data_IF_030876171919
#
_entry.id   IF_030876171919
#
_cell.length_a   1.000
_cell.length_b   1.000
_cell.length_c   1.000
_cell.angle_alpha   90.00
_cell.angle_beta   90.00
_cell.angle_gamma   90.00
#
_symmetry.space_group_name_H-M   'P 1'
#
loop_
_entity.id
_entity.type
_entity.pdbx_description
1 polymer ?
#
# COMPACT_ATOMS: atom_id res chain seq x y z
N UNK A 1 6.56 -14.44 -19.43
CA UNK A 1 6.93 -13.64 -17.53
C UNK A 1 5.11 -13.89 -17.23
N UNK A 2 4.86 -15.41 -16.70
CA UNK A 2 3.55 -15.63 -17.22
C UNK A 2 2.52 -15.76 -15.42
N UNK A 3 3.54 -15.23 -14.42
CA UNK A 3 2.68 -15.03 -13.28
C UNK A 3 3.04 -13.85 -12.35
N UNK A 4 3.44 -12.69 -12.71
CA UNK A 4 3.98 -11.71 -11.96
C UNK A 4 2.86 -10.29 -12.84
N UNK A 5 2.35 -9.35 -12.15
CA UNK A 5 2.08 -8.16 -12.21
C UNK A 5 3.39 -7.54 -14.16
N UNK A 6 2.40 -7.33 -14.97
CA UNK A 6 2.91 -6.86 -16.15
C UNK A 6 3.78 -5.67 -16.12
N UNK A 7 3.21 -4.50 -15.32
CA UNK A 7 3.96 -3.51 -15.12
C UNK A 7 3.72 -2.69 -13.54
N UNK A 8 5.22 -2.29 -12.94
CA UNK A 8 5.28 -2.21 -11.45
C UNK A 8 5.15 -0.79 -11.55
N UNK A 9 4.64 0.59 -10.94
CA UNK A 9 4.40 1.93 -11.46
C UNK A 9 5.35 2.41 -9.35
N UNK A 10 6.37 2.87 -9.59
CA UNK A 10 6.79 3.60 -8.30
C UNK A 10 6.72 5.32 -8.36
N UNK A 11 6.12 5.43 -7.69
CA UNK A 11 5.78 6.90 -7.55
C UNK A 11 6.31 7.62 -6.30
N UNK A 12 7.36 8.21 -6.62
CA UNK A 12 8.26 8.75 -5.59
C UNK A 12 8.81 10.50 -5.91
N UNK A 13 9.01 10.78 -4.89
CA UNK A 13 9.78 12.02 -4.70
C UNK A 13 10.82 12.33 -5.37
N UNK A 14 12.09 11.18 -5.36
CA UNK A 14 13.41 11.59 -6.03
C UNK A 14 13.43 10.01 -6.26
N UNK A 15 13.68 9.32 -7.26
CA UNK A 15 14.83 8.09 -7.68
C UNK A 15 15.97 8.05 -7.25
N UNK A 16 16.58 8.97 -7.03
CA UNK A 16 17.86 8.88 -6.28
C UNK A 16 18.50 8.52 -5.23
N UNK A 17 18.36 7.21 -4.95
CA UNK A 17 18.29 6.09 -3.92
C UNK A 17 18.71 4.71 -5.15
N UNK A 18 19.70 4.27 -3.93
CA UNK A 18 20.15 2.24 -4.27
C UNK A 18 19.10 1.42 -4.10
N UNK A 19 18.90 1.80 -3.45
CA UNK A 19 17.46 1.02 -3.39
C UNK A 19 16.39 0.86 -4.75
N UNK A 20 16.50 2.16 -5.26
CA UNK A 20 15.52 1.64 -6.51
C UNK A 20 16.41 1.32 -7.60
N UNK A 21 17.48 1.66 -7.46
CA UNK A 21 18.39 0.91 -8.79
C UNK A 21 18.68 -0.84 -8.47
N UNK A 22 18.69 -1.09 -7.63
CA UNK A 22 18.72 -2.48 -7.15
C UNK A 22 17.38 -3.08 -7.61
N UNK A 23 16.25 -2.13 -6.92
CA UNK A 23 14.98 -2.97 -7.68
C UNK A 23 15.07 -2.68 -9.25
N UNK A 24 15.11 -2.11 -10.02
CA UNK A 24 15.17 -2.07 -10.98
C UNK A 24 16.25 -3.11 -11.96
N UNK A 25 17.02 -3.22 -11.20
CA UNK A 25 18.20 -4.26 -11.90
C UNK A 25 17.49 -6.00 -11.88
N UNK A 26 16.77 -6.00 -10.98
CA UNK A 26 16.12 -7.14 -10.15
C UNK A 26 15.22 -8.11 -11.04
N UNK A 27 14.18 -6.91 -11.31
CA UNK A 27 12.64 -6.98 -11.61
C UNK A 27 12.81 -6.89 -13.29
N UNK A 28 13.69 -6.65 -14.11
CA UNK A 28 14.31 -6.57 -15.38
C UNK A 28 13.59 -5.42 -16.07
N UNK A 29 14.12 -3.99 -15.59
CA UNK A 29 14.49 -2.87 -16.61
C UNK A 29 12.62 -2.42 -17.25
N UNK A 30 12.19 -3.31 -17.84
CA UNK A 30 10.93 -3.59 -19.09
C UNK A 30 9.93 -3.18 -17.86
N UNK A 31 9.88 -3.84 -16.86
CA UNK A 31 7.77 -3.78 -16.24
C UNK A 31 8.46 -2.94 -15.03
N UNK A 32 9.22 -2.10 -14.91
CA UNK A 32 9.45 -0.88 -13.76
C UNK A 32 8.90 0.23 -14.37
N UNK A 33 8.39 1.42 -14.17
CA UNK A 33 7.79 2.69 -13.85
C UNK A 33 8.63 3.33 -13.15
N UNK A 34 8.94 4.59 -13.15
CA UNK A 34 9.71 5.43 -12.18
C UNK A 34 8.25 6.63 -12.61
N UNK A 35 7.96 7.59 -11.56
CA UNK A 35 7.17 8.56 -11.44
C UNK A 35 8.09 9.40 -10.53
N UNK A 36 8.38 10.86 -10.83
CA UNK A 36 9.45 11.70 -9.85
C UNK A 36 8.40 12.68 -9.89
N UNK A 37 9.32 13.57 -8.67
CA UNK A 37 8.74 15.04 -8.19
C UNK A 37 7.12 14.88 -7.73
N UNK A 38 6.62 13.91 -7.33
CA UNK A 38 5.66 13.60 -6.60
C UNK A 38 4.10 13.50 -7.61
N UNK A 39 4.93 12.90 -8.56
CA UNK A 39 3.62 12.63 -9.79
C UNK A 39 3.49 11.28 -9.83
N UNK A 40 1.95 10.96 -9.88
CA UNK A 40 1.21 9.93 -10.07
C UNK A 40 0.34 10.17 -11.33
N UNK A 41 0.75 8.96 -12.08
CA UNK A 41 -0.43 8.88 -13.63
C UNK A 41 -1.84 8.75 -13.52
N UNK A 42 -2.63 9.40 -13.78
CA UNK A 42 -4.09 9.54 -13.03
C UNK A 42 -4.73 8.31 -13.63
N UNK A 43 -5.72 7.78 -13.25
CA UNK A 43 -6.32 6.80 -13.63
C UNK A 43 -6.87 6.39 -14.62
N UNK A 44 -7.56 7.70 -15.82
CA UNK A 44 -8.13 7.78 -16.72
C UNK A 44 -6.66 7.17 -18.10
N UNK A 45 -5.46 7.28 -17.33
CA UNK A 45 -4.56 6.89 -18.59
C UNK A 45 -4.54 5.31 -18.69
N UNK A 46 -5.75 4.56 -17.66
CA UNK A 46 -5.63 2.98 -17.91
C UNK A 46 -7.14 2.62 -17.77
N UNK A 47 -8.02 3.63 -18.00
CA UNK A 47 -9.32 3.89 -18.01
C UNK A 47 -9.98 4.25 -19.47
N UNK A 48 -11.28 4.08 -20.31
CA UNK A 48 -11.98 4.44 -20.90
C UNK A 48 -13.80 4.43 -20.34
N UNK A 49 -14.04 5.28 -20.42
CA UNK A 49 -15.50 5.96 -20.40
C UNK A 49 -16.14 4.80 -21.02
N UNK A 50 -17.06 4.06 -20.35
CA UNK A 50 -18.26 3.44 -20.99
C UNK A 50 -19.58 4.40 -21.05
N UNK A 51 -19.86 5.14 -21.96
CA UNK A 51 -20.93 5.92 -22.00
C UNK A 51 -22.34 5.10 -21.98
N UNK A 52 -22.44 3.79 -22.45
CA UNK A 52 -23.63 3.30 -22.47
C UNK A 52 -23.81 3.21 -20.64
N UNK A 53 -22.61 2.62 -20.01
CA UNK A 53 -23.17 2.75 -18.65
C UNK A 53 -22.27 3.67 -17.58
N UNK A 54 -22.33 4.57 -18.06
CA UNK A 54 -21.06 5.45 -16.97
C UNK A 54 -20.58 5.16 -16.16
N UNK A 55 -19.61 4.63 -17.12
CA UNK A 55 -18.44 3.58 -15.59
C UNK A 55 -17.45 3.73 -16.62
N UNK A 56 -16.36 3.86 -15.37
CA UNK A 56 -14.96 3.55 -15.90
C UNK A 56 -14.74 1.84 -15.93
N UNK A 57 -14.16 1.67 -17.37
CA UNK A 57 -13.88 0.16 -18.02
C UNK A 57 -11.84 0.25 -18.33
N UNK A 58 -11.38 -0.61 -18.00
CA UNK A 58 -10.15 -0.64 -17.96
C UNK A 58 -9.80 -0.68 -19.30
N UNK A 59 -8.55 -0.26 -20.31
CA UNK A 59 -8.26 -0.45 -21.56
C UNK A 59 -7.85 -1.21 -21.79
N UNK A 60 -7.20 -2.51 -21.02
CA UNK A 60 -6.68 -3.79 -21.57
C UNK A 60 -6.97 -4.85 -20.18
N UNK A 61 -6.36 -5.78 -20.29
CA UNK A 61 -6.66 -7.26 -19.01
C UNK A 61 -5.36 -6.91 -18.49
N UNK A 62 -4.02 -5.95 -18.46
CA UNK A 62 -2.75 -6.08 -17.82
C UNK A 62 -3.26 -5.71 -16.01
N UNK A 63 -2.60 -6.73 -15.39
CA UNK A 63 -2.13 -6.46 -13.64
C UNK A 63 -1.09 -5.81 -13.89
N UNK A 64 -1.36 -4.50 -12.88
CA UNK A 64 -0.50 -3.22 -12.56
C UNK A 64 -0.50 -3.27 -10.80
N UNK A 65 0.85 -3.24 -10.53
CA UNK A 65 0.97 -2.49 -8.80
C UNK A 65 1.39 -1.60 -8.86
N UNK A 66 1.20 -0.64 -8.11
CA UNK A 66 1.66 0.41 -8.15
C UNK A 66 1.87 1.33 -6.54
N UNK A 67 2.93 1.60 -6.05
CA UNK A 67 3.33 1.98 -5.02
C UNK A 67 3.75 3.16 -4.84
N UNK A 68 2.92 4.12 -3.81
CA UNK A 68 3.46 5.47 -3.48
C UNK A 68 4.37 5.40 -2.06
N UNK A 69 5.36 6.05 -2.80
CA UNK A 69 6.40 6.10 -1.34
C UNK A 69 6.66 7.50 -0.91
N UNK A 70 6.60 7.73 0.29
CA UNK A 70 6.58 8.52 1.39
C UNK A 70 5.68 10.23 0.54
N UNK A 71 4.63 9.84 -0.30
CA UNK A 71 4.40 10.92 -0.51
C UNK A 71 3.13 11.70 0.49
N UNK A 72 3.24 11.53 1.78
CA UNK A 72 2.66 11.70 2.84
C UNK A 72 1.99 13.56 2.89
N UNK A 73 3.37 13.96 2.26
CA UNK A 73 3.23 15.58 2.13
C UNK A 73 2.43 16.13 1.14
N UNK A 74 2.61 15.32 0.08
CA UNK A 74 2.07 16.07 -1.60
C UNK A 74 0.26 15.68 -1.49
N UNK A 75 -0.04 16.66 -1.76
CA UNK A 75 -1.64 16.95 -1.86
C UNK A 75 -1.89 16.44 -3.14
N UNK A 76 -1.55 16.74 -4.03
CA UNK A 76 -1.75 16.36 -5.23
C UNK A 76 -1.20 14.80 -5.81
N UNK A 77 -0.73 14.21 -5.14
CA UNK A 77 -0.17 12.62 -5.26
C UNK A 77 -1.19 12.14 -4.39
N UNK A 78 -1.62 12.97 -3.39
CA UNK A 78 -2.62 12.28 -2.17
C UNK A 78 -4.06 12.04 -2.93
N UNK A 79 -4.62 12.95 -3.93
CA UNK A 79 -5.79 13.04 -4.84
C UNK A 79 -5.82 11.69 -5.35
N UNK A 80 -4.86 11.95 -6.18
CA UNK A 80 -4.43 10.87 -6.91
C UNK A 80 -4.53 9.33 -6.07
N UNK A 81 -3.84 8.94 -5.69
CA UNK A 81 -3.70 7.90 -4.83
C UNK A 81 -5.35 7.40 -4.10
N UNK A 82 -5.80 8.40 -3.57
CA UNK A 82 -7.14 8.00 -3.17
C UNK A 82 -7.79 7.05 -3.95
N UNK A 83 -7.59 7.74 -5.54
CA UNK A 83 -8.82 7.26 -6.69
C UNK A 83 -7.90 6.16 -6.73
N UNK A 84 -6.67 5.82 -7.08
CA UNK A 84 -6.16 4.27 -7.02
C UNK A 84 -7.28 3.46 -6.10
N UNK A 85 -7.49 3.86 -4.28
CA UNK A 85 -7.66 3.09 -3.55
C UNK A 85 -9.42 2.90 -3.72
N UNK A 86 -9.99 3.61 -4.54
CA UNK A 86 -11.43 3.38 -4.65
C UNK A 86 -11.84 2.66 -5.95
N UNK A 87 -11.00 2.71 -6.84
CA UNK A 87 -11.19 2.25 -8.26
C UNK A 87 -10.22 1.36 -9.04
N UNK A 88 -9.58 1.40 -7.94
CA UNK A 88 -7.97 0.73 -9.28
C UNK A 88 -7.97 -0.83 -8.83
N UNK A 89 -8.61 -1.39 -8.10
CA UNK A 89 -8.95 -3.26 -8.21
C UNK A 89 -9.72 -3.32 -9.43
N UNK A 90 -10.79 -2.41 -10.07
CA UNK A 90 -11.48 -2.57 -11.30
C UNK A 90 -11.01 -2.18 -11.95
N UNK A 91 -9.84 -1.77 -12.03
CA UNK A 91 -8.91 -1.29 -13.68
C UNK A 91 -7.88 -2.50 -13.58
N UNK A 92 -7.32 -3.15 -12.57
CA UNK A 92 -6.40 -4.74 -12.76
C UNK A 92 -5.66 -3.44 -11.74
N UNK A 93 -5.35 -3.11 -10.81
CA UNK A 93 -4.47 -2.35 -9.47
C UNK A 93 -4.66 -3.11 -8.64
N UNK A 94 -3.15 -3.81 -8.13
CA UNK A 94 -2.48 -3.66 -6.77
C UNK A 94 -2.55 -2.47 -6.31
N UNK A 95 -1.86 -2.33 -5.05
CA UNK A 95 -2.02 -0.74 -4.26
C UNK A 95 -0.90 -0.92 -3.25
N UNK A 96 0.10 -0.54 -3.04
CA UNK A 96 1.01 -0.14 -1.82
C UNK A 96 1.18 1.70 -1.77
N UNK A 97 0.83 1.78 -0.44
CA UNK A 97 0.87 3.01 0.13
C UNK A 97 2.16 2.96 1.02
N UNK A 98 3.60 3.42 0.98
CA UNK A 98 4.60 3.26 1.64
C UNK A 98 4.59 4.49 2.68
N UNK A 99 4.55 4.73 4.13
CA UNK A 99 4.47 6.24 4.69
C UNK A 99 5.26 5.85 6.16
N UNK A 100 5.38 7.26 6.58
CA UNK A 100 6.47 6.99 8.07
C UNK A 100 5.51 7.65 9.29
N UNK A 101 4.38 8.07 8.59
CA UNK A 101 3.08 8.18 9.39
C UNK A 101 2.24 7.77 9.05
N UNK A 102 1.63 6.49 9.98
CA UNK A 102 0.43 5.96 9.59
C UNK A 102 -1.26 7.38 9.98
N UNK A 103 -0.98 8.16 11.23
CA UNK A 103 -1.90 9.13 11.31
C UNK A 103 -2.17 10.14 9.76
N UNK A 104 -1.04 10.21 9.11
CA UNK A 104 -0.38 11.16 8.22
C UNK A 104 -1.01 10.83 6.68
N UNK A 105 -1.28 9.30 6.10
CA UNK A 105 -1.89 8.73 5.78
C UNK A 105 -3.35 9.01 5.60
N UNK A 106 -3.87 9.39 4.13
CA UNK A 106 -5.21 9.82 4.22
C UNK A 106 -6.26 8.93 4.48
N UNK A 107 -6.95 8.76 5.35
CA UNK A 107 -8.56 8.17 5.95
C UNK A 107 -8.88 7.53 4.87
N UNK A 108 -9.09 7.74 3.76
CA UNK A 108 -9.99 7.48 2.63
C UNK A 108 -8.67 6.35 2.11
N UNK A 109 -7.50 6.02 1.93
CA UNK A 109 -6.63 5.58 1.81
C UNK A 109 -6.88 3.64 2.92
N UNK A 110 -6.33 4.16 4.14
CA UNK A 110 -6.71 3.46 5.13
C UNK A 110 -7.76 2.59 5.08
N UNK A 111 -9.10 3.28 5.16
CA UNK A 111 -9.88 2.64 4.72
C UNK A 111 -10.65 1.56 3.72
N UNK A 112 -9.89 1.83 2.35
CA UNK A 112 -10.14 0.95 1.31
C UNK A 112 -8.78 -0.47 1.52
N UNK A 113 -7.60 -0.21 2.67
CA UNK A 113 -6.90 -1.42 2.49
C UNK A 113 -7.68 -2.69 2.54
N UNK A 114 -6.55 -3.59 2.69
CA UNK A 114 -7.05 -4.68 2.85
C UNK A 114 -5.87 -5.39 4.24
N UNK A 115 -4.36 -4.75 4.11
CA UNK A 115 -3.19 -5.38 4.75
C UNK A 115 -2.90 -4.01 5.52
N UNK A 116 -2.29 -4.38 6.26
CA UNK A 116 -1.39 -3.34 7.32
C UNK A 116 -0.07 -4.23 7.33
N UNK A 117 1.30 -3.51 7.01
CA UNK A 117 2.33 -4.11 7.45
C UNK A 117 2.82 -3.31 8.18
N UNK A 118 3.40 -3.20 9.27
CA UNK A 118 3.35 -2.45 10.06
C UNK A 118 4.99 -2.71 10.40
N UNK A 119 6.18 -1.75 10.63
CA UNK A 119 7.71 -2.06 11.24
C UNK A 119 7.65 -1.37 12.29
N UNK A 120 9.15 -1.20 13.12
CA UNK A 120 9.21 -0.64 14.19
C UNK A 120 8.97 0.61 14.38
N UNK A 121 8.62 0.84 15.89
CA UNK A 121 8.75 2.49 16.66
C UNK A 121 7.28 3.05 15.60
N UNK A 122 6.12 2.49 16.03
CA UNK A 122 4.99 3.06 15.59
C UNK A 122 4.59 3.56 17.18
N UNK A 123 4.22 4.66 17.27
CA UNK A 123 3.68 5.25 18.16
C UNK A 123 2.37 5.03 18.90
N UNK A 124 2.06 4.83 20.24
CA UNK A 124 0.89 4.55 21.00
C UNK A 124 -0.70 5.12 19.81
N UNK A 125 -0.42 6.38 19.75
CA UNK A 125 -0.97 7.13 18.58
C UNK A 125 -1.94 6.42 17.50
N UNK A 126 -0.16 5.98 16.52
CA UNK A 126 -0.51 5.27 15.44
C UNK A 126 -1.58 3.65 16.33
N UNK A 127 -0.35 3.20 16.52
CA UNK A 127 -1.27 1.78 16.94
C UNK A 127 -2.98 1.81 17.55
N UNK A 128 -3.16 2.85 18.39
CA UNK A 128 -4.86 3.32 18.73
C UNK A 128 -5.61 3.43 17.27
N UNK A 129 -5.03 4.49 16.08
CA UNK A 129 -5.82 4.35 15.16
C UNK A 129 -5.81 3.59 14.19
N UNK A 130 -4.81 2.25 14.27
CA UNK A 130 -4.58 1.12 13.33
C UNK A 130 -5.75 0.51 14.14
N UNK A 131 -6.21 0.13 15.45
CA UNK A 131 -6.92 -0.96 15.82
C UNK A 131 -8.04 0.04 15.57
N UNK A 132 -8.94 0.90 15.23
CA UNK A 132 -9.82 1.37 14.63
C UNK A 132 -10.10 0.97 13.40
N UNK A 133 -9.15 0.89 12.49
CA UNK A 133 -9.16 0.61 11.13
C UNK A 133 -9.98 -0.71 10.50
N UNK A 134 -10.21 -1.72 12.21
CA UNK A 134 -10.74 -3.26 12.11
C UNK A 134 -11.15 -3.53 13.09
N UNK A 135 -12.31 -4.40 13.05
CA UNK A 135 -13.16 -5.14 14.18
C UNK A 135 -12.25 -6.32 14.87
N UNK A 136 -12.47 -5.64 16.28
CA UNK A 136 -10.70 -6.53 16.88
C UNK A 136 -11.51 -7.35 18.41
N UNK A 137 -11.21 -8.04 18.73
CA UNK A 137 -11.28 -8.01 20.53
C UNK A 137 -10.53 -7.87 21.14
N UNK A 138 -9.47 -7.52 20.80
CA UNK A 138 -8.47 -6.79 21.47
C UNK A 138 -8.76 -5.52 21.74
N UNK A 139 -7.88 -4.96 23.21
CA UNK A 139 -7.67 -3.80 23.70
C UNK A 139 -6.42 -3.34 23.35
N UNK A 140 -6.09 -1.77 23.28
CA UNK A 140 -4.93 -1.56 23.06
C UNK A 140 -3.43 -2.04 23.46
N UNK A 141 -4.03 -2.33 25.15
CA UNK A 141 -2.84 -2.82 25.49
C UNK A 141 -2.36 -4.19 24.94
N UNK A 142 -3.22 -4.77 25.15
CA UNK A 142 -2.51 -6.36 24.04
C UNK A 142 -2.33 -6.70 22.68
N UNK A 143 -3.11 -5.34 21.73
CA UNK A 143 -2.18 -5.11 20.30
C UNK A 143 -1.01 -4.34 20.27
N UNK A 144 -1.07 -3.74 21.61
CA UNK A 144 0.73 -3.19 21.76
C UNK A 144 1.16 -4.44 21.86
N UNK A 145 1.24 -5.61 22.77
CA UNK A 145 1.85 -6.42 23.05
C UNK A 145 2.37 -7.07 22.01
N UNK A 146 1.64 -7.31 21.45
CA UNK A 146 1.49 -8.22 20.31
C UNK A 146 2.23 -7.83 19.22
N UNK A 147 2.00 -6.35 19.02
CA UNK A 147 3.04 -5.52 18.13
C UNK A 147 4.34 -5.57 18.67
N UNK A 148 4.62 -4.84 19.63
CA UNK A 148 6.30 -5.11 20.13
C UNK A 148 6.58 -6.73 20.26
N UNK A 149 5.92 -7.58 20.43
CA UNK A 149 6.57 -9.20 20.61
C UNK A 149 6.96 -8.77 19.38
N UNK A 150 6.30 -8.65 18.02
CA UNK A 150 6.50 -9.15 16.49
C UNK A 150 7.56 -7.74 16.00
N UNK A 151 7.82 -6.97 16.92
CA UNK A 151 8.56 -5.70 16.24
C UNK A 151 9.88 -5.60 16.52
N UNK A 152 10.38 -6.60 17.40
CA UNK A 152 11.25 -6.21 18.11
C UNK A 152 13.28 -5.61 17.38
N UNK A 153 13.28 -6.29 16.66
CA UNK A 153 14.48 -6.21 15.90
C UNK A 153 13.81 -5.25 14.79
N UNK A 154 15.57 -5.09 13.92
CA UNK A 154 15.62 -4.00 12.88
C UNK A 154 15.09 -4.89 11.82
N UNK A 155 14.04 -4.10 10.59
CA UNK A 155 13.39 -5.28 9.60
C UNK A 155 12.34 -6.16 9.79
N UNK A 156 12.16 -6.47 11.25
CA UNK A 156 11.11 -7.07 12.08
C UNK A 156 9.13 -6.28 11.62
N UNK A 157 8.53 -7.13 11.12
CA UNK A 157 6.75 -6.14 10.58
C UNK A 157 6.17 -7.58 11.14
N UNK A 158 5.07 -6.60 11.43
CA UNK A 158 3.94 -7.27 11.83
C UNK A 158 2.50 -6.87 10.34
N UNK A 159 2.66 -7.91 9.42
CA UNK A 159 1.63 -8.35 8.88
C UNK A 159 0.28 -8.37 9.44
N UNK A 160 -0.71 -7.23 9.04
CA UNK A 160 -2.54 -7.42 9.69
C UNK A 160 -3.10 -7.68 8.07
N UNK A 161 -3.86 -8.94 8.31
CA UNK A 161 -5.25 -9.54 7.54
C UNK A 161 -6.63 -8.68 7.80
N UNK A 162 -6.90 -7.74 7.70
CA UNK A 162 -8.43 -7.31 8.47
C UNK A 162 -9.08 -7.72 7.73
N UNK A 163 -9.41 -8.90 6.55
CA UNK A 163 -10.26 -9.53 6.56
C UNK A 163 -10.92 -10.96 7.46
N UNK A 164 -9.44 -11.17 7.42
CA UNK A 164 -9.18 -12.89 7.94
C UNK A 164 -9.00 -12.32 9.68
N UNK A 165 -8.94 -11.11 10.12
CA UNK A 165 -8.33 -10.82 11.42
C UNK A 165 -7.19 -11.73 11.75
N UNK A 166 -6.07 -11.55 11.35
CA UNK A 166 -5.03 -12.24 12.21
C UNK A 166 -4.02 -11.60 11.27
N UNK A 167 -3.21 -11.24 12.52
CA UNK A 167 -1.58 -11.15 12.64
C UNK A 167 -0.68 -12.04 12.83
N UNK A 168 0.54 -11.72 11.30
CA UNK A 168 1.70 -12.60 10.90
C UNK A 168 2.76 -11.73 11.09
N UNK A 169 3.58 -12.33 11.76
CA UNK A 169 5.22 -12.24 12.09
C UNK A 169 6.34 -12.05 10.82
N UNK A 170 6.51 -11.25 10.35
CA UNK A 170 7.08 -10.79 9.08
C UNK A 170 7.23 -11.75 7.98
N UNK A 171 5.25 -11.66 7.54
CA UNK A 171 4.97 -11.71 6.74
C UNK A 171 4.69 -13.40 6.48
N UNK A 172 5.51 -13.86 6.68
CA UNK A 172 5.39 -15.41 6.33
C UNK A 172 5.09 -16.21 7.70
N UNK A 173 5.12 -15.39 8.79
CA UNK A 173 5.23 -16.33 10.10
C UNK A 173 3.78 -16.55 10.69
N UNK A 174 3.64 -17.55 11.68
CA UNK A 174 2.45 -18.10 12.09
C UNK A 174 1.32 -17.02 12.28
N UNK A 175 -0.25 -17.51 12.05
CA UNK A 175 -0.82 -16.86 12.06
C UNK A 175 -1.37 -16.58 13.64
N UNK A 176 -1.36 -15.52 13.93
CA UNK A 176 -2.25 -14.41 15.22
C UNK A 176 -3.41 -14.29 15.33
N UNK A 177 -4.40 -14.70 16.37
CA UNK A 177 -5.76 -14.21 15.64
C UNK A 177 -5.68 -12.54 16.24
N UNK A 178 -6.54 -12.00 16.00
CA UNK A 178 -6.67 -10.54 16.05
C UNK A 178 -7.93 -10.55 16.68
#
# INVERSE_FOLDING_TARGET
MNKTFHEIIVCVESRDEPLYDHLFDKLGNKSVLFFEDGAVPPTTNYSIKDEERNKLKRIDKYQRFIIFDDLILDHQANVQAKQYFIKGRKLGFSMLYIGQSFFQIPKMIRDNVQYFILGKNLLNKDLRLILTCFPTELNLEEFTRVYNENTQNSLDTLLIDIQKRIARPNITGGAIQL
#
